data_IF_772277981533
#
_entry.id   IF_772277981533
#
_cell.length_a   1.000
_cell.length_b   1.000
_cell.length_c   1.000
_cell.angle_alpha   90.00
_cell.angle_beta   90.00
_cell.angle_gamma   90.00
#
_symmetry.space_group_name_H-M   'P 1'
#
loop_
_entity.id
_entity.type
_entity.pdbx_description
1 polymer ?
#
# COMPACT_ATOMS: atom_id res chain seq x y z
N UNK A 1 5.66 -10.49 17.30
CA UNK A 1 4.80 -10.97 16.03
C UNK A 1 4.45 -12.32 15.23
N UNK A 2 3.69 -12.95 15.75
CA UNK A 2 3.07 -14.54 15.11
C UNK A 2 3.15 -14.25 12.91
N UNK A 3 4.02 -14.58 12.52
CA UNK A 3 3.79 -13.84 11.25
C UNK A 3 3.61 -15.13 10.27
N UNK A 4 2.51 -15.27 9.41
CA UNK A 4 2.13 -16.59 8.35
C UNK A 4 2.77 -15.79 7.06
N UNK A 5 3.73 -16.25 6.41
CA UNK A 5 3.85 -15.92 4.67
C UNK A 5 3.16 -16.74 4.00
N UNK A 6 2.46 -16.21 2.85
CA UNK A 6 1.53 -16.87 2.44
C UNK A 6 1.94 -16.91 1.04
N UNK A 7 2.18 -17.74 0.25
CA UNK A 7 2.42 -17.77 -1.38
C UNK A 7 2.06 -19.16 -1.91
N UNK A 8 2.27 -19.13 -3.58
CA UNK A 8 1.89 -20.60 -4.05
C UNK A 8 3.09 -21.30 -4.68
N UNK A 9 3.58 -22.44 -4.43
CA UNK A 9 4.85 -22.72 -5.05
C UNK A 9 4.63 -23.24 -6.41
N UNK A 10 3.60 -23.46 -7.25
CA UNK A 10 2.90 -24.45 -8.33
C UNK A 10 3.18 -22.75 -9.18
N UNK A 11 2.55 -21.83 -9.29
CA UNK A 11 2.61 -20.56 -9.68
C UNK A 11 4.27 -19.91 -9.45
N UNK A 12 4.61 -20.07 -8.52
CA UNK A 12 6.31 -19.45 -8.65
C UNK A 12 6.87 -20.44 -9.20
N UNK A 13 6.22 -21.54 -9.30
CA UNK A 13 7.26 -22.93 -10.62
C UNK A 13 7.22 -22.62 -12.00
N UNK A 14 6.12 -21.98 -12.56
CA UNK A 14 5.32 -21.72 -13.85
C UNK A 14 6.15 -20.55 -13.65
N UNK A 15 6.13 -19.17 -13.09
CA UNK A 15 6.58 -18.19 -13.42
C UNK A 15 8.41 -17.94 -13.71
N UNK A 16 9.30 -18.81 -12.25
CA UNK A 16 10.35 -18.53 -12.27
C UNK A 16 10.99 -19.31 -12.88
N UNK A 17 10.47 -20.65 -13.50
CA UNK A 17 11.23 -22.11 -13.77
C UNK A 17 12.77 -22.57 -12.88
N UNK A 18 13.79 -22.23 -13.43
CA UNK A 18 14.97 -22.53 -12.44
C UNK A 18 15.32 -21.51 -11.65
N UNK A 19 14.88 -20.46 -11.46
CA UNK A 19 14.91 -19.51 -10.49
C UNK A 19 14.55 -19.71 -9.13
N UNK A 20 12.96 -20.87 -9.21
CA UNK A 20 12.05 -20.99 -8.63
C UNK A 20 12.64 -21.77 -6.86
N UNK A 21 13.55 -22.40 -6.96
CA UNK A 21 14.52 -22.27 -5.86
C UNK A 21 15.28 -21.28 -5.01
N UNK A 22 15.90 -20.74 -5.71
CA UNK A 22 16.23 -19.37 -5.32
C UNK A 22 14.89 -18.41 -5.08
N UNK A 23 14.01 -18.30 -5.05
CA UNK A 23 13.02 -17.57 -5.06
C UNK A 23 12.72 -18.01 -3.54
N UNK A 24 12.13 -19.01 -3.27
CA UNK A 24 11.53 -20.23 -2.08
C UNK A 24 12.21 -19.77 -0.92
N UNK A 25 14.17 -20.10 -0.92
CA UNK A 25 14.63 -20.01 -0.35
C UNK A 25 14.83 -18.69 -0.02
N UNK A 26 14.78 -17.65 -1.13
CA UNK A 26 14.33 -16.01 -0.05
C UNK A 26 13.33 -16.01 1.25
N UNK A 27 12.49 -16.74 0.93
CA UNK A 27 10.94 -16.74 1.27
C UNK A 27 11.23 -17.31 2.63
N UNK A 28 11.70 -18.39 2.82
CA UNK A 28 12.98 -19.30 3.89
C UNK A 28 13.53 -18.51 4.87
N UNK A 29 14.41 -17.59 4.34
CA UNK A 29 15.10 -17.13 5.00
C UNK A 29 14.60 -15.65 5.57
N UNK A 30 13.16 -14.86 4.99
CA UNK A 30 12.44 -14.00 5.42
C UNK A 30 11.66 -14.54 6.70
N UNK A 31 10.83 -15.87 6.31
CA UNK A 31 10.63 -16.72 7.37
C UNK A 31 11.36 -17.00 8.57
N UNK A 32 12.75 -17.23 8.60
CA UNK A 32 13.10 -17.80 10.00
C UNK A 32 14.10 -16.17 10.20
N UNK A 33 13.86 -15.09 9.69
CA UNK A 33 13.67 -13.84 10.21
C UNK A 33 12.66 -13.73 11.23
N UNK A 34 11.36 -13.89 11.01
CA UNK A 34 10.42 -13.70 11.67
C UNK A 34 10.31 -14.66 12.64
N UNK A 35 10.95 -15.89 12.40
CA UNK A 35 11.08 -17.20 13.35
C UNK A 35 11.87 -16.49 14.50
N UNK A 36 13.01 -15.87 14.25
CA UNK A 36 13.64 -14.61 15.56
C UNK A 36 12.68 -13.99 16.59
N UNK A 37 11.67 -13.69 16.30
CA UNK A 37 10.91 -13.04 17.01
C UNK A 37 9.46 -13.46 17.82
N UNK A 38 9.28 -14.65 16.82
CA UNK A 38 8.47 -15.72 17.19
C UNK A 38 8.42 -17.03 16.61
N UNK A 39 8.80 -17.86 17.29
CA UNK A 39 9.42 -19.39 16.47
C UNK A 39 8.09 -19.95 15.95
N UNK A 40 6.38 -19.66 16.28
CA UNK A 40 5.30 -19.95 15.51
C UNK A 40 5.23 -19.49 13.97
N UNK A 41 6.09 -18.72 13.92
CA UNK A 41 6.40 -18.02 12.40
C UNK A 41 6.12 -18.97 11.27
N UNK A 42 5.43 -18.79 10.01
CA UNK A 42 5.64 -19.72 8.89
C UNK A 42 5.27 -19.53 7.55
N UNK A 43 5.70 -19.96 7.26
CA UNK A 43 6.03 -20.08 5.34
C UNK A 43 5.05 -21.04 5.33
N UNK A 44 3.67 -20.66 4.21
CA UNK A 44 2.61 -21.23 3.80
C UNK A 44 2.80 -21.58 2.67
N UNK A 45 3.02 -22.85 1.82
CA UNK A 45 2.75 -22.44 0.14
C UNK A 45 1.28 -23.31 0.04
N UNK A 46 0.27 -22.79 -0.54
CA UNK A 46 -0.95 -22.84 -0.09
C UNK A 46 -1.89 -23.91 -1.01
N UNK A 47 -1.24 -24.48 -2.01
CA UNK A 47 -1.27 -25.16 -2.91
C UNK A 47 -0.60 -26.34 -2.49
N UNK A 48 0.52 -25.98 -1.57
CA UNK A 48 1.25 -27.54 -1.05
C UNK A 48 0.42 -28.54 -0.31
N UNK A 49 0.27 -29.71 -0.57
CA UNK A 49 -0.52 -31.03 0.58
C UNK A 49 -0.20 -30.56 1.90
N UNK A 50 1.53 -30.64 1.94
CA UNK A 50 2.01 -30.99 3.35
C UNK A 50 1.74 -30.01 4.07
N UNK A 51 1.97 -28.69 3.21
CA UNK A 51 2.02 -27.17 4.24
C UNK A 51 0.78 -27.07 4.52
N UNK A 52 -0.02 -27.66 3.80
CA UNK A 52 -2.04 -27.51 4.15
C UNK A 52 -2.29 -28.41 4.60
N UNK A 53 -1.32 -29.67 5.41
CA UNK A 53 -1.92 -30.71 6.24
C UNK A 53 -2.71 -30.26 7.05
N UNK A 54 -3.83 -30.81 7.51
CA UNK A 54 -4.82 -29.78 8.81
C UNK A 54 -5.58 -28.83 8.98
N UNK A 55 -4.54 -27.57 7.84
CA UNK A 55 -5.18 -26.39 7.82
C UNK A 55 -6.65 -26.69 6.63
N UNK A 56 -6.35 -26.87 5.50
CA UNK A 56 -7.42 -26.51 4.53
C UNK A 56 -7.08 -27.46 2.76
N UNK A 57 -7.88 -27.47 2.23
CA UNK A 57 -7.61 -28.11 1.03
C UNK A 57 -6.58 -27.55 0.37
N UNK A 58 -6.02 -27.90 -0.37
CA UNK A 58 -4.65 -27.14 -1.34
C UNK A 58 -5.36 -26.39 -1.88
N UNK A 59 -4.35 -25.45 -2.52
CA UNK A 59 -5.53 -24.56 -3.71
C UNK A 59 -4.61 -24.81 -4.82
N UNK A 60 -6.11 -24.71 -6.02
CA UNK A 60 -5.54 -25.01 -7.08
C UNK A 60 -5.73 -24.21 -7.97
N UNK A 61 -4.83 -23.65 -9.17
CA UNK A 61 -5.00 -22.94 -10.71
C UNK A 61 -5.27 -21.65 -9.96
N UNK A 62 -4.62 -21.23 -8.72
CA UNK A 62 -4.76 -19.90 -8.15
C UNK A 62 -6.29 -19.02 -7.83
N UNK A 63 -6.74 -20.39 -7.62
CA UNK A 63 -8.07 -19.97 -7.58
C UNK A 63 -8.68 -18.87 -6.41
N UNK A 64 -9.19 -18.29 -6.84
CA UNK A 64 -9.66 -16.76 -5.93
C UNK A 64 -10.22 -16.95 -4.42
N UNK A 65 -11.16 -17.86 -4.68
CA UNK A 65 -12.32 -18.72 -3.85
C UNK A 65 -11.34 -19.34 -2.71
N UNK A 66 -10.61 -20.40 -2.87
CA UNK A 66 -10.07 -21.43 -2.81
C UNK A 66 -8.83 -20.59 -2.04
N UNK A 67 -7.98 -19.54 -2.38
CA UNK A 67 -6.89 -18.68 -1.85
C UNK A 67 -7.56 -18.26 -0.44
N UNK A 68 -8.86 -17.71 -0.69
CA UNK A 68 -9.28 -17.02 0.56
C UNK A 68 -9.94 -17.88 1.73
N UNK A 69 -10.45 -18.98 1.04
CA UNK A 69 -10.86 -20.16 2.00
C UNK A 69 -9.38 -20.40 3.09
N UNK A 70 -8.55 -20.85 1.91
CA UNK A 70 -7.02 -21.24 3.02
C UNK A 70 -5.99 -19.96 3.58
N UNK A 71 -6.41 -18.95 3.16
CA UNK A 71 -6.11 -17.79 4.21
C UNK A 71 -6.90 -18.12 5.83
N UNK A 72 -7.99 -17.73 5.45
CA UNK A 72 -9.16 -17.78 6.71
C UNK A 72 -8.94 -19.27 7.29
N UNK A 73 -8.61 -20.62 6.91
CA UNK A 73 -8.20 -21.83 7.78
C UNK A 73 -6.71 -21.27 8.77
N UNK A 74 -5.96 -20.57 8.16
CA UNK A 74 -4.75 -20.24 8.32
C UNK A 74 -4.76 -18.91 9.82
N UNK A 75 -5.93 -18.20 9.44
CA UNK A 75 -6.45 -17.48 10.27
C UNK A 75 -7.08 -18.65 11.48
N UNK A 76 -7.52 -18.95 11.25
CA UNK A 76 -8.59 -19.74 12.35
C UNK A 76 -8.01 -20.84 13.04
N UNK A 77 -7.21 -22.02 12.76
CA UNK A 77 -6.04 -22.19 12.99
C UNK A 77 -4.78 -22.37 13.67
N UNK A 78 -4.26 -21.16 13.02
CA UNK A 78 -2.82 -21.10 13.92
C UNK A 78 -2.94 -19.10 14.54
N UNK A 79 -4.13 -18.64 14.56
CA UNK A 79 -4.33 -17.38 15.30
C UNK A 79 -2.87 -16.71 15.07
N UNK A 80 -3.04 -16.34 13.72
CA UNK A 80 -1.41 -15.28 13.38
C UNK A 80 -1.57 -13.64 14.29
N UNK A 81 -0.49 -13.17 14.55
CA UNK A 81 -0.58 -11.62 14.28
C UNK A 81 -1.04 -11.11 13.72
N UNK A 82 -0.47 -11.89 12.08
CA UNK A 82 -0.71 -10.62 10.79
C UNK A 82 -0.10 -12.29 9.85
N UNK A 83 -1.02 -11.84 8.45
CA UNK A 83 -0.50 -12.92 7.06
C UNK A 83 0.22 -11.54 6.41
N UNK A 84 1.09 -12.16 5.74
CA UNK A 84 1.67 -11.52 4.17
C UNK A 84 1.55 -12.64 3.06
N UNK A 85 0.76 -11.45 3.02
CA UNK A 85 0.32 -12.69 1.02
C UNK A 85 2.07 -12.38 -0.10
N UNK A 86 2.45 -13.04 -0.75
CA UNK A 86 3.91 -13.12 -1.31
C UNK A 86 3.98 -13.27 -2.68
N UNK A 87 4.22 -12.57 -2.90
CA UNK A 87 3.61 -12.37 -4.92
C UNK A 87 2.59 -11.51 -5.46
N UNK A 88 2.30 -11.66 -6.70
CA UNK A 88 1.45 -10.24 -7.09
C UNK A 88 0.35 -11.42 -7.23
N UNK A 89 -0.68 -10.68 -7.96
CA UNK A 89 -2.05 -11.80 -8.28
C UNK A 89 -1.89 -13.32 -9.34
N UNK A 90 -0.66 -12.92 -9.82
CA UNK A 90 -0.53 -14.35 -11.06
C UNK A 90 0.33 -15.69 -9.98
N UNK A 91 0.75 -15.01 -8.18
CA UNK A 91 1.16 -15.73 -7.72
C UNK A 91 0.15 -15.98 -6.72
N UNK A 92 -0.11 -15.26 -5.63
CA UNK A 92 -1.74 -15.04 -5.12
C UNK A 92 -2.54 -14.32 -5.37
N UNK A 93 -3.81 -14.99 -5.90
CA UNK A 93 -4.96 -13.88 -6.20
C UNK A 93 -5.06 -13.06 -5.48
N UNK A 94 -5.53 -11.66 -6.50
CA UNK A 94 -6.27 -10.80 -5.55
C UNK A 94 -7.94 -11.41 -5.27
N UNK A 95 -8.58 -10.90 -4.66
CA UNK A 95 -9.87 -11.11 -4.28
C UNK A 95 -10.49 -9.86 -5.36
N UNK A 96 -11.70 -10.38 -6.00
CA UNK A 96 -12.35 -9.43 -7.44
C UNK A 96 -13.84 -8.97 -6.49
N UNK A 97 -13.90 -7.63 -6.32
CA UNK A 97 -15.13 -7.17 -5.53
C UNK A 97 -15.73 -6.44 -7.20
N UNK A 98 -16.71 -6.82 -7.36
CA UNK A 98 -17.39 -5.95 -8.06
C UNK A 98 -17.52 -4.44 -7.75
N UNK A 99 -17.21 -3.55 -8.98
CA UNK A 99 -16.98 -2.44 -8.50
C UNK A 99 -18.52 -1.20 -8.16
N UNK A 100 -18.58 -0.79 -6.93
CA UNK A 100 -19.84 -0.30 -6.54
C UNK A 100 -20.32 1.21 -7.69
N UNK A 101 -19.10 1.53 -8.33
CA UNK A 101 -19.13 2.69 -9.08
C UNK A 101 -19.36 2.50 -10.58
N UNK A 102 -19.85 1.64 -11.12
CA UNK A 102 -19.29 0.35 -12.37
C UNK A 102 -18.23 1.01 -13.02
N UNK A 103 -17.48 1.92 -13.06
CA UNK A 103 -15.94 2.56 -13.89
C UNK A 103 -15.57 1.58 -13.87
N UNK A 104 -15.60 0.34 -13.42
CA UNK A 104 -14.50 -0.77 -14.15
C UNK A 104 -15.22 -1.74 -13.66
N UNK A 105 -15.10 -3.59 -14.46
CA UNK A 105 -16.00 -4.63 -13.73
C UNK A 105 -15.87 -5.01 -12.64
N UNK A 106 -14.67 -5.15 -11.91
CA UNK A 106 -14.12 -5.69 -10.98
C UNK A 106 -13.03 -4.52 -10.05
N UNK A 107 -12.78 -4.83 -8.99
CA UNK A 107 -11.66 -4.19 -7.95
C UNK A 107 -10.77 -5.23 -7.66
N UNK A 108 -9.26 -5.66 -7.80
CA UNK A 108 -8.20 -6.09 -7.46
C UNK A 108 -7.92 -5.83 -5.78
N UNK A 109 -8.58 -6.56 -4.90
CA UNK A 109 -8.36 -5.81 -3.44
C UNK A 109 -7.81 -7.41 -2.52
N UNK A 110 -7.25 -6.71 -1.81
CA UNK A 110 -6.89 -7.60 -0.60
C UNK A 110 -7.76 -7.36 1.25
N UNK A 111 -8.77 -6.73 1.08
CA UNK A 111 -9.73 -6.12 2.07
C UNK A 111 -10.22 -7.32 2.00
N UNK A 112 -10.71 -8.39 1.29
CA UNK A 112 -11.21 -10.06 1.81
C UNK A 112 -10.11 -10.69 2.96
N UNK A 113 -9.04 -10.38 2.36
CA UNK A 113 -8.34 -11.00 3.43
C UNK A 113 -8.53 -10.64 4.83
N UNK A 114 -8.72 -9.25 5.00
CA UNK A 114 -8.30 -8.70 6.87
C UNK A 114 -9.91 -8.85 7.19
N UNK A 115 -10.84 -9.49 6.96
CA UNK A 115 -12.12 -9.61 7.26
C UNK A 115 -12.28 -11.49 7.30
N UNK A 116 -13.28 -11.67 8.49
CA UNK A 116 -13.56 -13.37 8.37
C UNK A 116 -14.52 -13.30 7.49
N UNK A 117 -15.43 -12.72 7.09
CA UNK A 117 -16.21 -13.14 5.50
C UNK A 117 -15.91 -13.94 4.72
N UNK A 118 -16.44 -14.84 4.15
CA UNK A 118 -16.17 -15.84 3.25
C UNK A 118 -16.14 -15.63 1.96
N UNK A 119 -15.49 -15.74 0.97
CA UNK A 119 -15.13 -15.47 -0.59
C UNK A 119 -16.33 -14.71 -1.02
N UNK A 120 -16.33 -13.20 -1.67
CA UNK A 120 -17.86 -12.87 -2.09
C UNK A 120 -17.40 -11.82 -3.14
N UNK A 121 -18.24 -11.39 -3.85
CA UNK A 121 -17.67 -10.11 -4.57
C UNK A 121 -17.96 -8.71 -4.16
N UNK A 122 -19.33 -8.81 -3.38
CA UNK A 122 -19.86 -7.59 -2.61
C UNK A 122 -19.10 -6.96 -1.80
N UNK A 123 -18.59 -5.89 -1.79
CA UNK A 123 -17.64 -4.80 -0.69
C UNK A 123 -18.12 -4.72 0.57
N UNK A 124 -19.40 -5.06 0.14
CA UNK A 124 -20.19 -4.43 1.68
C UNK A 124 -20.51 -5.65 2.88
N UNK A 125 -19.90 -6.70 2.33
CA UNK A 125 -19.53 -8.22 3.07
C UNK A 125 -18.28 -8.10 3.83
N UNK A 126 -17.08 -6.92 3.67
CA UNK A 126 -16.02 -7.01 4.06
C UNK A 126 -15.68 -5.25 4.99
N UNK A 127 -16.58 -4.61 5.70
CA UNK A 127 -16.65 -3.56 6.44
C UNK A 127 -16.25 -3.80 7.50
N UNK A 128 -15.67 -4.63 7.93
CA UNK A 128 -15.48 -5.20 9.53
C UNK A 128 -13.39 -5.88 9.35
N UNK A 129 -12.96 -5.08 9.06
CA UNK A 129 -11.53 -5.82 9.05
C UNK A 129 -11.06 -5.85 10.27
N UNK A 130 -10.50 -7.15 10.64
CA UNK A 130 -10.02 -7.16 11.66
C UNK A 130 -8.80 -8.02 11.97
N UNK A 131 -8.31 -8.21 10.74
CA UNK A 131 -7.16 -9.29 10.78
C UNK A 131 -6.04 -8.72 9.81
N UNK A 132 -4.66 -8.30 10.30
CA UNK A 132 -3.64 -8.06 9.61
C UNK A 132 -3.13 -8.66 8.59
N UNK A 133 -3.44 -8.36 7.20
CA UNK A 133 -2.67 -8.65 6.16
C UNK A 133 -1.96 -7.20 5.01
N UNK A 134 -1.13 -8.03 4.93
CA UNK A 134 -0.70 -6.72 3.79
C UNK A 134 0.24 -7.38 2.97
N UNK A 135 1.09 -6.94 1.65
CA UNK A 135 1.56 -8.21 0.32
C UNK A 135 2.98 -7.97 0.21
N UNK A 136 3.96 -8.35 -0.12
CA UNK A 136 5.25 -8.43 -0.53
C UNK A 136 4.99 -9.13 -2.01
N UNK A 137 4.43 -8.01 -3.48
CA UNK A 137 4.49 -7.90 -4.52
C UNK A 137 5.96 -8.67 -5.55
N UNK A 138 5.44 -9.43 -6.71
CA UNK A 138 6.67 -9.26 -7.20
C UNK A 138 6.15 -9.13 -8.57
N UNK A 139 6.61 -8.56 -9.64
CA UNK A 139 6.25 -8.22 -10.99
C UNK A 139 5.38 -9.27 -11.86
N UNK A 140 4.09 -8.66 -12.04
CA UNK A 140 3.02 -9.54 -13.04
C UNK A 140 3.69 -10.22 -14.29
N UNK A 141 4.32 -11.43 -14.56
CA UNK A 141 4.46 -12.16 -15.25
C UNK A 141 5.92 -11.71 -15.75
N UNK A 142 6.42 -11.24 -15.54
CA UNK A 142 7.91 -10.52 -15.62
C UNK A 142 8.60 -11.65 -14.12
N UNK A 143 9.60 -12.44 -14.37
CA UNK A 143 10.59 -13.24 -13.95
C UNK A 143 11.59 -12.46 -13.48
N UNK A 144 12.36 -11.96 -14.34
CA UNK A 144 13.56 -11.12 -14.02
C UNK A 144 13.46 -10.06 -12.82
N UNK A 145 12.56 -9.17 -13.61
CA UNK A 145 11.96 -7.86 -12.65
C UNK A 145 11.32 -8.74 -11.08
N UNK A 146 10.34 -9.09 -11.13
CA UNK A 146 10.28 -10.24 -10.30
C UNK A 146 10.63 -10.30 -9.07
N UNK A 147 11.84 -11.40 -9.38
CA UNK A 147 12.95 -11.56 -8.67
C UNK A 147 13.32 -10.13 -8.04
N UNK A 148 13.83 -9.60 -8.60
CA UNK A 148 14.67 -8.23 -8.02
C UNK A 148 14.27 -7.48 -7.34
N UNK A 149 12.85 -7.45 -7.47
CA UNK A 149 11.75 -6.80 -6.58
C UNK A 149 11.55 -7.10 -5.41
N UNK A 150 11.30 -8.79 -5.43
CA UNK A 150 11.13 -9.49 -4.28
C UNK A 150 12.52 -9.63 -3.15
N UNK A 151 13.91 -10.12 -3.79
CA UNK A 151 15.15 -9.53 -3.01
C UNK A 151 15.22 -8.28 -2.62
N UNK A 152 14.89 -7.22 -3.10
CA UNK A 152 15.09 -6.08 -2.57
C UNK A 152 13.91 -6.05 -1.31
N UNK A 153 12.69 -6.00 -1.55
CA UNK A 153 11.37 -6.58 -0.61
C UNK A 153 11.74 -6.90 0.65
N UNK A 154 12.20 -7.99 0.33
CA UNK A 154 12.67 -9.41 1.79
C UNK A 154 14.14 -8.54 2.48
N UNK A 155 14.73 -8.06 1.83
CA UNK A 155 16.20 -8.01 1.95
C UNK A 155 15.68 -6.47 3.02
N UNK A 156 14.92 -5.46 2.54
CA UNK A 156 14.17 -4.49 3.29
C UNK A 156 13.41 -4.94 4.38
N UNK A 157 12.53 -5.66 4.35
CA UNK A 157 11.53 -6.50 5.39
C UNK A 157 12.69 -6.68 6.47
N UNK A 158 13.95 -7.39 6.30
CA UNK A 158 14.77 -8.18 7.41
C UNK A 158 15.83 -6.89 8.11
N UNK A 159 15.78 -5.86 7.48
CA UNK A 159 16.81 -4.70 7.84
C UNK A 159 16.61 -3.77 9.08
N UNK A 160 17.23 -3.35 10.07
CA UNK A 160 16.60 -2.83 11.31
C UNK A 160 15.62 -1.63 10.71
N UNK A 161 14.54 -1.33 12.11
CA UNK A 161 14.35 0.10 12.07
C UNK A 161 15.30 1.52 11.82
N UNK A 162 14.70 2.57 11.51
CA UNK A 162 15.23 3.91 11.49
C UNK A 162 15.07 4.65 12.72
N UNK A 163 15.42 5.40 13.14
CA UNK A 163 15.39 6.56 14.02
C UNK A 163 14.54 7.65 13.59
N UNK A 164 13.64 8.10 14.21
CA UNK A 164 12.28 8.71 14.51
C UNK A 164 12.77 9.89 13.47
N UNK A 165 14.01 10.85 13.73
CA UNK A 165 14.19 12.23 12.93
C UNK A 165 14.12 12.01 11.26
N UNK A 166 14.80 11.09 10.72
CA UNK A 166 14.29 10.91 9.46
C UNK A 166 13.22 10.93 8.71
N UNK A 167 12.10 10.82 9.46
CA UNK A 167 10.95 10.39 8.60
C UNK A 167 10.12 11.97 9.53
N UNK A 168 10.89 12.30 10.20
CA UNK A 168 9.85 13.79 10.77
C UNK A 168 10.43 14.86 10.08
N UNK A 169 11.24 14.77 9.21
CA UNK A 169 11.54 15.37 7.86
C UNK A 169 10.49 15.97 6.93
N UNK A 170 10.95 17.10 5.76
CA UNK A 170 10.11 17.46 4.96
C UNK A 170 9.83 16.38 3.97
N UNK A 171 8.89 15.85 3.91
CA UNK A 171 8.33 14.79 2.85
C UNK A 171 8.91 14.79 1.64
N UNK A 172 8.92 14.34 0.34
CA UNK A 172 8.56 14.88 -0.66
C UNK A 172 7.25 14.45 -1.26
N UNK A 173 6.38 15.72 -1.10
CA UNK A 173 5.28 16.04 -1.38
C UNK A 173 4.94 16.96 -2.84
N UNK A 174 4.22 16.03 -3.43
CA UNK A 174 4.05 16.87 -4.96
C UNK A 174 1.80 16.67 -5.48
N UNK A 175 1.08 17.46 -5.94
CA UNK A 175 -0.11 17.82 -5.89
C UNK A 175 0.09 18.25 -7.08
N UNK A 176 -1.78 17.87 -7.75
CA UNK A 176 -1.99 19.45 -8.64
C UNK A 176 -2.22 20.73 -7.93
N UNK A 177 -2.30 21.65 -8.52
CA UNK A 177 -2.53 22.70 -7.74
C UNK A 177 -4.17 22.91 -7.35
N UNK A 178 -4.84 22.44 -7.93
CA UNK A 178 -6.28 22.11 -7.53
C UNK A 178 -6.23 21.22 -6.53
N UNK A 179 -5.44 20.30 -6.20
CA UNK A 179 -5.33 19.66 -5.15
C UNK A 179 -4.83 20.01 -4.12
N UNK A 180 -3.96 21.00 -3.61
CA UNK A 180 -3.74 21.25 -2.92
C UNK A 180 -4.15 21.47 -1.46
N UNK A 181 -5.36 21.94 -1.54
CA UNK A 181 -6.16 21.81 0.17
C UNK A 181 -5.99 20.59 0.91
N UNK A 182 -6.16 19.55 -0.41
CA UNK A 182 -6.14 17.87 -0.03
C UNK A 182 -4.89 17.57 0.20
N UNK A 183 -3.65 17.78 -0.12
CA UNK A 183 -2.12 17.57 0.15
C UNK A 183 -1.79 18.26 1.69
N UNK A 184 -2.50 19.60 1.82
CA UNK A 184 -2.00 20.24 3.01
C UNK A 184 -2.88 19.30 4.42
N UNK A 185 -4.50 19.14 4.02
CA UNK A 185 -5.18 18.55 4.59
C UNK A 185 -4.18 16.82 5.08
N UNK A 186 -3.78 16.25 4.08
CA UNK A 186 -2.95 14.70 4.00
C UNK A 186 -1.61 14.79 4.78
N UNK A 187 -0.74 16.26 4.77
CA UNK A 187 0.09 16.37 5.29
C UNK A 187 0.08 16.71 7.31
N UNK A 188 -0.78 17.26 6.99
CA UNK A 188 -1.40 18.05 8.25
C UNK A 188 -1.36 16.77 9.13
N UNK A 189 -2.26 15.89 8.71
CA UNK A 189 -3.01 14.40 9.04
C UNK A 189 -1.81 13.87 9.63
N UNK A 190 -0.14 13.50 8.90
CA UNK A 190 0.36 12.67 8.83
C UNK A 190 1.29 13.32 10.06
N UNK A 191 1.56 14.71 9.84
CA UNK A 191 2.55 15.22 10.69
C UNK A 191 1.93 16.07 11.75
N UNK A 192 0.90 16.72 11.64
CA UNK A 192 0.35 16.91 13.19
C UNK A 192 0.68 18.80 12.41
N UNK A 193 1.06 18.98 11.68
CA UNK A 193 2.14 20.40 11.60
C UNK A 193 2.12 20.47 9.74
N UNK A 194 1.99 21.61 9.48
CA UNK A 194 2.25 21.88 7.63
C UNK A 194 3.73 21.73 7.58
N UNK A 195 3.94 21.12 6.21
CA UNK A 195 5.36 20.53 5.76
C UNK A 195 5.16 21.31 4.27
N UNK A 196 6.92 21.54 3.68
CA UNK A 196 6.86 22.39 2.58
C UNK A 196 6.41 20.57 1.62
N UNK A 197 5.28 21.68 0.21
CA UNK A 197 5.22 20.50 -0.70
C UNK A 197 5.47 21.58 -2.25
N UNK A 198 5.54 20.81 -3.34
CA UNK A 198 5.22 21.12 -5.01
C UNK A 198 4.37 21.25 -5.00
N UNK A 199 3.80 22.15 -6.18
CA UNK A 199 2.41 21.95 -6.81
C UNK A 199 2.77 21.62 -8.26
N UNK A 200 2.46 20.66 -9.29
CA UNK A 200 2.36 20.51 -10.53
C UNK A 200 1.66 21.29 -11.18
N UNK A 201 1.31 22.03 -12.27
CA UNK A 201 3.22 22.47 -12.83
C UNK A 201 3.20 23.60 -12.74
N UNK A 202 4.28 24.05 -12.38
CA UNK A 202 5.02 24.78 -12.74
C UNK A 202 6.01 25.08 -14.07
N UNK A 203 5.52 25.09 -15.21
CA UNK A 203 5.86 25.55 -16.17
C UNK A 203 6.94 23.80 -16.84
N UNK A 204 6.99 23.09 -16.53
CA UNK A 204 7.38 21.67 -16.68
C UNK A 204 7.25 20.80 -15.48
N UNK A 205 8.03 19.12 -15.60
CA UNK A 205 7.90 18.48 -14.61
C UNK A 205 8.40 18.90 -13.50
N UNK A 206 7.62 18.97 -12.21
CA UNK A 206 7.81 19.65 -10.49
C UNK A 206 8.87 18.98 -10.08
N UNK A 207 10.26 18.69 -10.77
CA UNK A 207 11.36 18.07 -10.11
C UNK A 207 12.40 19.54 -10.02
N UNK A 208 12.09 19.66 -8.68
CA UNK A 208 13.41 20.47 -7.74
C UNK A 208 14.35 18.82 -7.98
N UNK A 209 15.62 19.15 -8.50
CA UNK A 209 16.72 18.15 -8.25
C UNK A 209 16.69 16.75 -7.57
N UNK A 210 17.63 15.92 -7.72
CA UNK A 210 17.81 14.96 -7.25
C UNK A 210 17.29 14.23 -5.69
N UNK A 211 17.71 15.62 -5.19
CA UNK A 211 17.69 15.79 -3.59
C UNK A 211 15.97 15.84 -3.56
N UNK A 212 15.15 15.91 -3.58
CA UNK A 212 13.71 15.65 -3.19
C UNK A 212 13.48 14.45 -2.71
N UNK A 213 14.12 13.34 -4.03
CA UNK A 213 13.29 11.90 -4.20
C UNK A 213 14.70 10.95 -2.85
N UNK A 214 15.69 11.65 -2.28
CA UNK A 214 16.05 11.42 -0.79
C UNK A 214 15.33 11.53 0.37
N UNK A 215 14.19 11.99 -0.02
CA UNK A 215 12.84 12.42 1.04
C UNK A 215 12.76 10.71 1.84
N UNK A 216 12.39 10.30 3.05
CA UNK A 216 12.14 8.77 3.54
C UNK A 216 10.35 8.91 3.69
N UNK A 217 9.89 10.14 3.34
CA UNK A 217 8.67 9.89 3.15
C UNK A 217 8.06 10.41 1.56
N UNK A 218 7.51 10.28 0.88
CA UNK A 218 6.67 10.43 -0.40
C UNK A 218 5.45 10.60 -0.58
N UNK A 219 4.79 11.69 -0.58
CA UNK A 219 3.29 11.72 -1.05
C UNK A 219 2.85 12.36 -2.42
N UNK A 220 1.81 11.85 -3.06
CA UNK A 220 1.30 12.30 -3.85
C UNK A 220 0.21 12.33 -3.62
N UNK A 221 -0.86 13.67 -5.02
CA UNK A 221 -2.38 13.57 -4.83
C UNK A 221 -2.05 14.19 -6.00
N UNK A 222 -1.75 13.07 -7.38
CA UNK A 222 -2.03 13.83 -8.50
C UNK A 222 -3.11 12.55 -9.12
N UNK A 223 -2.97 12.45 -10.62
CA UNK A 223 -3.89 11.72 -11.20
C UNK A 223 -3.00 10.34 -12.20
N UNK A 224 -3.52 9.35 -11.63
CA UNK A 224 -3.34 8.33 -12.53
C UNK A 224 -3.98 7.92 -13.42
N UNK A 225 -3.82 6.78 -14.25
CA UNK A 225 -4.39 6.10 -14.87
C UNK A 225 -3.80 4.58 -15.11
N UNK A 226 -4.85 4.01 -15.27
CA UNK A 226 -4.80 1.99 -15.87
C UNK A 226 -3.36 1.99 -16.50
N UNK A 227 -2.46 1.15 -15.86
CA UNK A 227 -1.43 0.34 -15.90
C UNK A 227 -0.49 1.88 -16.83
N UNK A 228 -0.44 2.82 -16.29
CA UNK A 228 0.50 3.45 -16.22
C UNK A 228 1.90 3.73 -15.53
N UNK A 229 2.95 4.32 -16.27
CA UNK A 229 3.96 4.58 -15.41
C UNK A 229 4.22 5.55 -15.12
N UNK A 230 3.90 6.57 -15.00
CA UNK A 230 3.78 8.24 -14.31
C UNK A 230 2.39 8.48 -14.05
N UNK A 231 2.49 9.26 -13.28
CA UNK A 231 1.37 10.62 -12.71
C UNK A 231 1.37 11.61 -13.08
N UNK A 232 0.06 12.40 -13.71
CA UNK A 232 -0.03 13.39 -14.24
C UNK A 232 -0.41 14.62 -13.39
N UNK A 233 0.09 15.68 -13.34
CA UNK A 233 -0.42 17.33 -12.84
C UNK A 233 -1.37 17.38 -13.74
N UNK A 234 -2.51 18.44 -13.46
CA UNK A 234 -3.14 19.37 -13.97
C UNK A 234 -3.28 20.71 -14.04
N UNK A 235 -3.29 21.77 -15.21
CA UNK A 235 -3.89 23.22 -14.94
C UNK A 235 -4.53 23.48 -13.96
N UNK A 236 -4.32 24.65 -13.76
CA UNK A 236 -5.57 25.69 -13.00
C UNK A 236 -6.30 26.44 -13.40
N UNK A 237 -5.52 27.00 -14.63
CA UNK A 237 -5.93 27.32 -15.72
C UNK A 237 -7.28 26.59 -16.82
N UNK A 238 -6.74 25.66 -16.96
CA UNK A 238 -7.21 24.33 -18.02
C UNK A 238 -7.13 23.46 -17.41
N UNK A 239 -8.49 22.90 -16.77
CA UNK A 239 -7.51 21.41 -16.30
C UNK A 239 -8.05 20.26 -17.48
N UNK A 240 -8.01 20.43 -18.62
CA UNK A 240 -7.53 19.38 -19.65
C UNK A 240 -6.07 19.31 -20.29
N UNK A 241 -5.33 20.52 -19.67
CA UNK A 241 -4.06 20.87 -20.10
C UNK A 241 -3.26 19.72 -18.75
N UNK A 242 -2.78 18.77 -19.24
CA UNK A 242 -2.11 17.99 -17.95
C UNK A 242 -0.49 17.74 -18.30
N UNK A 243 -0.03 17.43 -17.32
CA UNK A 243 1.59 17.15 -17.49
C UNK A 243 2.00 16.11 -16.48
N UNK A 244 3.20 15.47 -17.29
CA UNK A 244 3.85 14.80 -16.30
C UNK A 244 4.64 14.77 -15.26
N UNK A 245 4.22 13.94 -14.28
CA UNK A 245 4.43 14.75 -12.97
C UNK A 245 5.31 14.05 -12.14
N UNK A 246 5.41 12.80 -12.58
CA UNK A 246 6.24 11.52 -11.47
C UNK A 246 6.38 10.52 -12.54
N UNK A 247 7.37 10.01 -13.19
CA UNK A 247 7.82 9.47 -14.21
C UNK A 247 8.59 7.95 -13.05
N UNK A 248 8.37 6.54 -13.66
CA UNK A 248 9.31 5.92 -13.05
C UNK A 248 10.07 5.26 -13.10
N UNK A 249 10.96 6.12 -14.15
CA UNK A 249 12.39 6.10 -14.65
C UNK A 249 12.97 6.73 -14.24
N UNK A 250 12.77 7.90 -13.53
CA UNK A 250 13.39 9.04 -13.06
C UNK A 250 13.12 8.69 -11.26
N UNK A 251 12.64 7.82 -10.52
CA UNK A 251 12.16 7.15 -8.96
C UNK A 251 13.64 6.41 -9.08
N UNK A 252 13.27 5.32 -10.44
CA UNK A 252 14.31 4.17 -10.12
C UNK A 252 15.63 4.60 -10.37
N UNK A 253 15.84 5.70 -10.64
CA UNK A 253 17.90 6.19 -10.54
C UNK A 253 18.10 6.70 -8.87
N UNK A 254 17.06 7.04 -8.84
CA UNK A 254 16.75 8.41 -7.40
C UNK A 254 16.72 8.27 -6.21
N UNK A 255 15.84 7.13 -5.65
CA UNK A 255 14.94 6.66 -4.71
C UNK A 255 16.48 5.94 -3.83
N UNK A 256 15.44 6.47 -2.37
CA UNK A 256 16.73 5.74 -1.54
C UNK A 256 16.48 4.61 -0.53
N UNK A 257 17.17 4.25 0.27
CA UNK A 257 16.50 2.59 0.90
C UNK A 257 15.62 3.70 2.57
N UNK A 258 14.14 2.23 2.39
CA UNK A 258 13.38 2.81 3.62
C UNK A 258 12.61 3.88 2.95
N UNK A 259 12.29 4.33 1.77
CA UNK A 259 11.50 5.42 1.75
C UNK A 259 9.73 4.74 2.02
N UNK A 260 8.67 5.46 2.50
CA UNK A 260 7.41 5.28 2.50
C UNK A 260 6.91 6.18 1.49
N UNK A 261 5.91 5.48 0.53
CA UNK A 261 4.85 5.84 -0.47
C UNK A 261 3.74 5.91 0.16
N UNK A 262 3.23 7.27 0.23
CA UNK A 262 1.32 7.62 0.27
C UNK A 262 1.14 8.00 -0.69
N UNK A 263 0.60 6.89 -1.45
CA UNK A 263 0.27 7.22 -2.97
C UNK A 263 -1.45 7.64 -3.13
N UNK A 264 -1.49 8.54 -3.75
CA UNK A 264 -3.02 9.62 -3.49
C UNK A 264 -3.81 9.28 -5.18
N UNK A 265 -2.92 8.85 -5.95
CA UNK A 265 -3.60 8.80 -7.33
C UNK A 265 -4.21 7.26 -7.95
N UNK A 266 -5.26 7.91 -8.25
CA UNK A 266 -5.68 6.06 -9.39
C UNK A 266 -4.94 5.47 -9.74
N UNK A 267 -5.11 4.27 -9.46
CA UNK A 267 -4.36 3.46 -10.38
C UNK A 267 -2.84 3.31 -9.41
N UNK A 268 -2.45 4.24 -8.34
CA UNK A 268 -1.23 4.56 -8.14
C UNK A 268 -0.31 2.79 -7.60
N UNK A 269 -1.22 2.32 -6.91
CA UNK A 269 -0.80 1.01 -6.07
C UNK A 269 -1.74 -0.31 -7.53
N UNK A 270 -1.88 -0.37 -8.33
CA UNK A 270 -1.98 -1.08 -9.42
C UNK A 270 -0.30 -1.55 -10.04
N UNK A 271 -0.45 -3.23 -9.81
CA UNK A 271 -0.23 -4.29 -10.53
C UNK A 271 -0.01 -4.57 -11.51
N UNK A 272 0.29 -4.84 -12.88
CA UNK A 272 0.25 -5.13 -13.62
C UNK A 272 1.55 -5.55 -14.56
N UNK A 273 0.92 -6.52 -15.66
CA UNK A 273 2.47 -6.52 -16.69
C UNK A 273 2.75 -5.71 -17.29
N UNK A 274 4.04 -5.66 -17.17
CA UNK A 274 5.18 -4.58 -18.02
C UNK A 274 4.91 -4.54 -19.47
N UNK A 275 4.46 -5.64 -20.40
CA UNK A 275 4.48 -5.72 -21.76
C UNK A 275 3.02 -5.07 -22.15
N UNK A 276 1.97 -5.28 -21.06
CA UNK A 276 0.59 -4.81 -21.02
C UNK A 276 0.43 -3.17 -20.69
N UNK A 277 1.30 -2.38 -20.26
CA UNK A 277 1.23 -1.40 -19.89
C UNK A 277 0.57 -0.31 -21.20
N UNK A 278 -0.39 0.38 -20.25
CA UNK A 278 -1.39 1.09 -20.88
C UNK A 278 -0.49 2.65 -21.74
N UNK A 279 -0.02 3.18 -20.53
CA UNK A 279 1.18 4.29 -20.83
C UNK A 279 2.35 4.73 -20.70
N UNK A 280 3.53 4.79 -20.84
CA UNK A 280 4.67 4.60 -21.06
C UNK A 280 5.44 3.54 -20.92
N UNK A 281 6.52 3.53 -20.45
CA UNK A 281 7.30 1.95 -20.61
C UNK A 281 7.70 1.53 -19.25
N UNK A 282 8.02 0.57 -18.52
CA UNK A 282 8.64 0.02 -17.33
C UNK A 282 7.60 -0.37 -16.28
N UNK A 283 8.08 -0.65 -15.13
CA UNK A 283 7.29 -0.93 -14.02
C UNK A 283 5.92 -0.47 -13.53
N UNK A 284 5.06 -0.82 -12.94
CA UNK A 284 4.07 -0.22 -11.82
C UNK A 284 5.02 0.49 -10.93
N UNK A 285 4.67 1.48 -10.85
CA UNK A 285 4.77 2.66 -9.57
C UNK A 285 4.95 1.82 -8.50
N UNK A 286 4.07 0.95 -8.22
CA UNK A 286 4.39 0.36 -6.56
C UNK A 286 5.63 -0.89 -6.47
N UNK A 287 5.99 -1.51 -7.72
CA UNK A 287 7.20 -2.10 -7.79
C UNK A 287 8.30 -1.50 -8.25
N UNK A 288 8.54 -0.18 -8.88
CA UNK A 288 9.76 1.18 -9.05
C UNK A 288 10.11 0.99 -7.60
N UNK A 289 9.19 1.62 -6.36
CA UNK A 289 9.02 1.92 -5.09
C UNK A 289 10.01 0.58 -3.99
N UNK A 290 9.36 -0.67 -4.36
CA UNK A 290 9.67 -1.63 -3.78
C UNK A 290 11.32 -2.19 -4.46
N UNK A 291 11.37 -1.91 -5.56
CA UNK A 291 12.81 -2.65 -6.65
C UNK A 291 13.62 -2.07 -5.82
N UNK A 292 13.24 -0.58 -5.61
CA UNK A 292 14.20 0.58 -4.59
C UNK A 292 14.17 0.64 -2.88
N UNK A 293 14.02 -0.65 -2.58
CA UNK A 293 13.93 -1.06 -1.04
C UNK A 293 12.82 -0.30 -0.26
N UNK A 294 11.68 0.26 -0.74
CA UNK A 294 10.80 1.33 0.19
C UNK A 294 10.43 0.04 0.94
N UNK A 295 10.11 0.96 2.61
CA UNK A 295 9.50 0.09 3.33
C UNK A 295 8.34 0.01 3.28
N UNK A 296 7.61 0.51 2.82
CA UNK A 296 5.90 0.85 2.68
C UNK A 296 4.94 1.57 1.18
N UNK A 297 4.45 0.91 0.60
CA UNK A 297 3.19 1.65 -0.46
C UNK A 297 1.91 1.22 -0.41
N UNK A 298 1.72 2.56 0.45
CA UNK A 298 -0.01 3.00 0.22
C UNK A 298 -0.57 3.36 -1.04
N UNK A 299 -1.67 2.84 -1.48
CA UNK A 299 -1.95 3.22 -2.74
C UNK A 299 -3.28 2.56 -3.19
N UNK A 300 -4.01 2.86 -4.44
CA UNK A 300 -5.28 2.45 -4.91
C UNK A 300 -4.88 1.65 -6.29
N UNK A 301 -5.35 0.26 -5.89
CA UNK A 301 -5.83 -0.53 -7.32
C UNK A 301 -6.40 -0.12 -8.25
N UNK A 302 -7.47 0.58 -8.45
CA UNK A 302 -8.58 1.61 -9.24
C UNK A 302 -9.05 2.94 -9.09
N UNK A 303 -9.80 3.34 -9.79
CA UNK A 303 -9.78 4.33 -9.80
C UNK A 303 -10.40 5.35 -8.51
N UNK A 304 -9.49 6.54 -8.05
CA UNK A 304 -10.04 7.39 -6.61
C UNK A 304 -10.79 8.39 -6.88
N UNK A 305 -11.26 9.02 -5.91
CA UNK A 305 -11.84 10.03 -6.66
C UNK A 305 -11.50 10.97 -5.43
N UNK A 306 -11.68 12.42 -5.56
CA UNK A 306 -10.91 13.32 -4.85
C UNK A 306 -11.89 14.77 -4.72
N UNK A 307 -11.57 15.72 -3.48
CA UNK A 307 -12.79 16.96 -4.11
C UNK A 307 -11.35 17.91 -4.36
N UNK A 308 -11.67 19.09 -4.82
CA UNK A 308 -11.10 20.50 -5.34
C UNK A 308 -10.59 21.30 -4.16
N UNK A 309 -11.34 20.92 -2.87
CA UNK A 309 -11.19 22.33 -2.30
C UNK A 309 -10.83 21.44 -0.66
N UNK A 310 -11.36 20.24 -0.55
CA UNK A 310 -11.02 19.57 0.85
C UNK A 310 -10.63 17.92 0.80
N UNK A 311 -10.07 17.69 1.85
CA UNK A 311 -9.46 16.07 1.91
C UNK A 311 -10.97 15.49 1.83
N UNK A 312 -10.26 14.44 0.64
CA UNK A 312 -11.87 13.55 0.99
C UNK A 312 -11.44 11.90 1.16
N UNK A 313 -12.41 11.27 0.89
CA UNK A 313 -12.41 9.76 1.79
C UNK A 313 -10.94 9.26 1.05
N UNK A 314 -10.45 8.85 0.43
CA UNK A 314 -9.22 8.67 0.08
C UNK A 314 -7.86 8.88 1.08
N UNK A 315 -8.07 10.38 1.08
CA UNK A 315 -7.10 11.32 1.21
C UNK A 315 -6.90 11.02 3.20
N UNK A 316 -8.27 10.46 3.81
CA UNK A 316 -8.14 9.90 4.71
C UNK A 316 -7.36 8.75 5.16
N UNK A 317 -7.73 7.77 4.62
CA UNK A 317 -7.49 6.34 4.80
C UNK A 317 -5.50 6.27 4.48
N UNK A 318 -5.07 7.59 3.43
CA UNK A 318 -3.86 7.55 3.19
C UNK A 318 -3.20 8.14 4.11
N UNK A 319 -3.29 9.31 5.24
CA UNK A 319 -3.21 9.85 5.73
C UNK A 319 -3.17 9.49 7.23
N UNK A 320 -4.18 8.45 7.31
CA UNK A 320 -4.01 7.77 9.14
C UNK A 320 -3.17 6.72 9.38
N UNK A 321 -2.60 6.38 7.50
CA UNK A 321 -1.57 4.99 7.49
C UNK A 321 -0.41 5.63 8.03
N UNK A 322 -0.12 7.10 7.18
CA UNK A 322 0.98 7.66 7.26
C UNK A 322 1.10 8.05 8.63
N UNK A 323 0.12 8.69 9.71
CA UNK A 323 0.19 8.79 10.68
C UNK A 323 0.12 7.76 11.53
N UNK A 324 -0.14 6.72 11.74
CA UNK A 324 0.08 5.68 12.42
C UNK A 324 1.49 4.95 12.10
N UNK A 325 1.75 4.36 11.13
CA UNK A 325 2.97 4.54 10.62
C UNK A 325 4.04 4.98 11.23
N UNK A 326 4.21 6.31 11.49
CA UNK A 326 4.92 7.04 11.88
C UNK A 326 5.00 7.10 13.49
N UNK A 327 4.08 6.51 14.02
CA UNK A 327 4.38 6.49 15.29
C UNK A 327 5.25 5.07 15.90
N UNK A 328 6.23 5.54 16.72
CA UNK A 328 7.27 4.88 17.02
C UNK A 328 6.83 3.22 17.79
N UNK A 329 7.36 2.31 17.13
CA UNK A 329 6.76 0.78 17.76
C UNK A 329 5.32 0.36 16.82
N UNK A 330 5.08 0.69 15.78
CA UNK A 330 4.07 0.37 14.87
C UNK A 330 4.65 -0.20 13.95
N UNK A 331 4.10 -1.50 13.58
CA UNK A 331 4.20 -2.13 12.20
C UNK A 331 3.84 -1.26 11.15
N UNK A 332 3.51 -1.71 9.79
CA UNK A 332 3.25 -1.58 9.03
C UNK A 332 1.94 -1.97 8.75
N UNK A 333 1.43 -3.25 9.31
CA UNK A 333 0.19 -4.23 9.19
C UNK A 333 -0.46 -3.32 10.24
N UNK A 334 -0.17 -3.10 11.29
CA UNK A 334 -0.91 -2.42 12.59
C UNK A 334 -1.59 -0.87 12.13
N UNK A 335 -0.77 -0.33 11.37
CA UNK A 335 -0.79 1.33 10.87
C UNK A 335 -2.30 0.74 9.68
N UNK A 336 -1.82 0.28 9.38
CA UNK A 336 -3.07 -0.03 7.88
C UNK A 336 -4.21 -0.34 8.76
N UNK A 337 -4.28 -1.09 9.31
CA UNK A 337 -5.63 -2.03 10.52
C UNK A 337 -5.95 -0.76 10.99
N UNK A 338 -5.56 -0.18 11.81
CA UNK A 338 -5.82 1.10 12.68
C UNK A 338 -6.03 2.25 11.45
N UNK A 339 -5.79 2.45 10.66
CA UNK A 339 -6.07 3.15 8.99
C UNK A 339 -7.61 3.18 8.67
N UNK A 340 -7.90 1.75 8.54
CA UNK A 340 -8.82 1.12 8.05
C UNK A 340 -9.96 1.23 9.02
N UNK A 341 -9.82 0.91 10.29
CA UNK A 341 -10.60 1.30 11.10
C UNK A 341 -11.08 2.69 11.55
N UNK A 342 -10.28 3.58 11.64
CA UNK A 342 -10.21 4.88 12.01
C UNK A 342 -11.21 5.18 11.12
N UNK A 343 -10.75 5.26 9.42
CA UNK A 343 -11.51 5.36 8.61
C UNK A 343 -13.18 5.06 8.27
N UNK A 344 -13.33 3.51 8.65
CA UNK A 344 -14.31 2.81 8.61
C UNK A 344 -15.72 3.96 9.76
N UNK A 345 -14.86 4.17 10.92
CA UNK A 345 -15.41 4.94 12.27
C UNK A 345 -16.01 6.61 11.71
N UNK A 346 -14.78 7.17 10.97
CA UNK A 346 -15.21 8.75 10.68
C UNK A 346 -15.95 8.77 9.62
N UNK A 347 -15.80 8.25 8.76
CA UNK A 347 -17.38 7.83 7.48
C UNK A 347 -18.80 7.87 7.89
N UNK A 348 -18.90 6.62 8.91
CA UNK A 348 -20.03 5.93 9.69
C UNK A 348 -21.20 5.74 8.46
N UNK A 349 -22.06 5.62 8.78
CA UNK A 349 -22.65 5.29 7.96
C UNK A 349 -23.92 6.21 7.21
N UNK A 350 -24.34 6.62 6.36
CA UNK A 350 -24.56 5.36 5.10
C UNK A 350 -23.45 5.31 4.55
N UNK A 351 -23.15 3.80 4.02
CA UNK A 351 -21.90 3.90 2.73
C UNK A 351 -22.61 3.77 1.43
N UNK A 352 -22.06 5.13 0.81
CA UNK A 352 -22.16 5.27 -1.10
C UNK A 352 -20.87 4.58 -1.43
N UNK A 353 -20.75 4.57 -2.69
CA UNK A 353 -20.45 3.75 -3.72
C UNK A 353 -18.96 3.77 -4.00
N UNK A 354 -18.68 5.23 -3.22
CA UNK A 354 -17.42 5.98 -2.93
C UNK A 354 -16.52 5.55 -2.14
N UNK A 355 -17.10 5.35 -1.02
CA UNK A 355 -16.71 4.94 0.35
C UNK A 355 -16.35 3.60 -0.06
N UNK A 356 -17.60 2.71 -0.38
CA UNK A 356 -16.87 1.40 -0.54
C UNK A 356 -15.90 0.59 -1.85
N UNK A 357 -15.64 1.50 -2.77
CA UNK A 357 -14.72 1.59 -3.93
C UNK A 357 -13.47 1.90 -3.55
N UNK A 358 -13.08 3.35 -2.10
CA UNK A 358 -12.06 3.28 -1.67
C UNK A 358 -11.47 2.16 -0.80
N UNK A 359 -12.13 1.65 -0.02
CA UNK A 359 -11.77 0.23 1.13
C UNK A 359 -11.40 -0.56 0.26
N UNK A 360 -12.15 -1.42 -0.66
CA UNK A 360 -12.15 -1.83 -1.44
C UNK A 360 -10.78 -1.82 -2.34
N UNK A 361 -10.01 -0.85 -3.11
CA UNK A 361 -9.03 -0.82 -3.99
C UNK A 361 -7.99 -0.06 -3.35
N UNK A 362 -8.22 0.00 -1.66
CA UNK A 362 -6.81 0.88 -0.77
C UNK A 362 -5.96 -0.57 -0.42
N UNK A 363 -5.19 -0.98 -1.15
CA UNK A 363 -3.79 -1.78 -0.65
C UNK A 363 -3.02 -1.14 0.33
N UNK A 364 -2.05 -1.84 1.00
CA UNK A 364 -0.41 -1.63 1.73
C UNK A 364 0.27 -3.01 0.85
N UNK A 365 1.27 -2.77 0.26
CA UNK A 365 2.59 -3.04 -0.09
C UNK A 365 3.71 -3.14 1.22
N UNK A 366 4.50 -4.13 1.32
CA UNK A 366 5.65 -4.16 2.32
C UNK A 366 4.99 -5.39 3.45
N UNK A 367 5.98 -5.16 4.33
CA UNK A 367 5.98 -6.57 5.39
C UNK A 367 5.07 -5.95 6.38
N UNK A 368 4.34 -6.88 6.77
CA UNK A 368 3.16 -6.50 8.31
C UNK A 368 3.85 -6.42 9.46
N UNK A 369 4.59 -7.06 9.77
CA UNK A 369 5.65 -7.28 10.77
C UNK A 369 6.30 -5.91 11.40
N UNK A 370 7.05 -5.48 9.90
CA UNK A 370 8.09 -4.32 10.03
C UNK A 370 7.92 -3.20 10.74
N UNK A 371 8.61 -2.69 11.76
CA UNK A 371 8.32 -1.55 12.06
C UNK A 371 9.45 -0.54 11.76
N UNK A 372 8.81 0.33 10.71
CA UNK A 372 10.01 1.33 10.53
C UNK A 372 10.25 2.41 11.35
N UNK A 373 9.60 2.71 12.46
CA UNK A 373 9.90 4.00 13.43
C UNK A 373 10.35 2.78 14.79
N UNK A 374 11.32 2.70 15.33
CA UNK A 374 11.90 1.87 16.42
C UNK A 374 11.04 2.81 17.76
N UNK A 375 10.84 2.14 18.32
CA UNK A 375 10.96 2.86 19.93
C UNK A 375 12.05 3.08 20.80
N UNK A 376 12.60 4.49 21.18
CA UNK A 376 13.82 4.46 21.65
C UNK A 376 13.51 4.01 23.37
N UNK A 377 14.47 2.93 23.47
CA UNK A 377 14.78 2.50 24.53
C UNK A 377 14.64 3.75 26.09
N UNK A 378 14.21 3.41 26.91
CA UNK A 378 13.80 4.92 28.23
C UNK A 378 15.06 4.93 28.99
N UNK A 379 16.57 4.43 27.96
CA UNK A 379 17.80 4.38 29.58
C UNK A 379 18.53 6.07 28.92
N UNK A 380 18.16 6.53 27.27
CA UNK A 380 19.05 7.92 26.99
C UNK A 380 17.74 9.04 27.16
N UNK A 381 16.96 9.01 27.38
CA UNK A 381 15.59 10.05 27.41
C UNK A 381 15.11 10.69 28.32
N UNK A 382 15.91 10.70 29.22
CA UNK A 382 15.71 11.43 30.88
C UNK A 382 15.96 12.68 30.68
N UNK A 383 15.91 13.66 29.54
CA UNK A 383 15.68 15.28 29.38
C UNK A 383 14.93 15.51 28.16
N UNK A 384 13.89 15.31 27.68
CA UNK A 384 13.12 16.23 26.63
C UNK A 384 11.50 16.19 27.14
N UNK A 385 11.20 17.02 27.96
CA UNK A 385 9.81 18.01 27.68
C UNK A 385 8.59 17.20 27.78
N UNK A 386 7.62 17.48 28.57
CA UNK A 386 6.22 17.58 28.78
C UNK A 386 6.14 18.79 28.60
N UNK A 387 5.59 19.06 26.76
CA UNK A 387 4.69 19.69 26.42
C UNK A 387 4.13 19.47 25.21
N UNK A 388 3.23 18.65 25.02
CA UNK A 388 2.19 19.35 23.60
C UNK A 388 0.57 18.65 24.24
N UNK A 389 -0.14 19.74 24.18
CA UNK A 389 -1.50 19.66 24.97
C UNK A 389 -1.98 19.20 23.71
N UNK A 390 -3.23 18.20 24.25
CA UNK A 390 -4.34 18.05 23.06
C UNK A 390 -4.92 19.19 22.31
N UNK A 391 -4.83 18.98 20.79
CA UNK A 391 -5.43 19.93 20.17
C UNK A 391 -7.06 19.35 19.44
N UNK A 392 -7.88 19.76 20.02
CA UNK A 392 -9.28 19.09 19.37
C UNK A 392 -9.93 19.60 17.84
N UNK A 393 -9.73 17.73 17.41
CA UNK A 393 -10.25 17.95 15.99
C UNK A 393 -11.83 18.59 16.00
N UNK A 394 -12.24 19.13 15.18
CA UNK A 394 -13.84 19.96 14.98
C UNK A 394 -14.18 18.86 13.89
N UNK A 395 -15.07 17.95 13.97
CA UNK A 395 -15.91 17.75 12.83
C UNK A 395 -16.44 18.41 11.70
N UNK A 396 -15.73 18.47 10.44
CA UNK A 396 -16.32 19.13 9.50
C UNK A 396 -17.74 18.19 8.30
N UNK A 397 -18.58 19.00 8.82
CA UNK A 397 -20.13 18.15 8.54
C UNK A 397 -19.50 18.63 6.85
N UNK A 398 -20.14 17.74 5.68
CA UNK A 398 -20.24 17.07 4.62
C UNK A 398 -21.65 17.93 3.99
N UNK A 399 -21.24 19.21 3.53
CA UNK A 399 -22.47 19.84 2.81
C UNK A 399 -21.84 19.45 1.35
N UNK A 400 -23.06 19.16 1.12
CA UNK A 400 -23.53 18.77 -0.84
C UNK A 400 -22.37 19.09 -1.65
N UNK A 401 -21.55 18.37 -1.90
CA UNK A 401 -20.59 19.11 -3.25
C UNK A 401 -20.50 17.91 -4.31
N UNK A 402 -20.29 18.81 -5.13
CA UNK A 402 -20.16 17.84 -6.73
C UNK A 402 -18.96 16.95 -6.94
N UNK A 403 -19.45 16.21 -7.09
CA UNK A 403 -17.97 15.23 -7.43
C UNK A 403 -17.38 15.36 -9.29
N UNK A 404 -16.76 15.37 -9.06
CA UNK A 404 -15.94 15.64 -10.24
C UNK A 404 -15.56 14.47 -11.26
N UNK A 405 -16.69 13.73 -12.08
CA UNK A 405 -16.47 12.83 -12.42
C UNK A 405 -15.44 12.36 -14.00
N UNK A 406 -14.52 13.70 -14.11
CA UNK A 406 -13.97 13.73 -14.96
C UNK A 406 -12.07 12.86 -15.25
N UNK A 407 -11.75 12.83 -13.38
CA UNK A 407 -11.13 12.23 -13.27
C UNK A 407 -10.63 10.91 -13.50
N UNK A 408 -11.03 10.19 -14.39
CA UNK A 408 -11.57 8.91 -15.05
C UNK A 408 -10.87 9.43 -16.49
N UNK A 409 -9.52 9.28 -16.64
CA UNK A 409 -8.48 9.01 -18.23
C UNK A 409 -7.77 7.96 -17.75
#
# INVERSE_FOLDING_TARGET
MKVMLVTNKSALTEKYGSDRDAVLNLLVELNNHHKKTDPESTLYCIDDRIDMENIAPPVRDNNKAQTKAAVDAIFDKKNPDCVVLVGAGDIVAFQELKDPTDDAKVIQSDLPYACAYPCSDDVRHFLDPKRIVTRIPDVVNDAVEGKLVLENAVQQAMSPGKTAPEYAEVPWAVCTQRREPALKGLLHLVYGANKSYATCPHNGPCWDTVTSYRRKVHAHVLHGGVRSTFLVGESNGDPSVRYEAVHVGMLDAALEDGVILLERACHGAQLFDPQKCGKGKGLPLANVYLKRKAWAVIGSTTSNYSHETSMFFADYLVGYFGKYLLEPGTSIGKAFLKAREQTIRDWGGPWDKFKLKILAGTVVYGDASKVVIEKMDKKEGAMADEKQAASHVVPVEAKDARIDRKSVV
#
